data_IF_003499781125
#
_entry.id   IF_003499781125
#
_cell.length_a   1.000
_cell.length_b   1.000
_cell.length_c   1.000
_cell.angle_alpha   90.00
_cell.angle_beta   90.00
_cell.angle_gamma   90.00
#
_symmetry.space_group_name_H-M   'P 1'
#
loop_
_entity.id
_entity.type
_entity.pdbx_description
1 polymer ?
#
# COMPACT_ATOMS: atom_id res chain seq x y z
N UNK A 1 2.88 -10.06 -80.67
CA UNK A 1 2.07 -11.58 -80.71
C UNK A 1 3.45 -12.04 -79.60
N UNK A 2 3.41 -11.37 -78.14
CA UNK A 2 2.19 -11.82 -77.29
C UNK A 2 1.50 -13.03 -77.44
N UNK A 3 1.72 -13.96 -76.29
CA UNK A 3 1.00 -14.71 -75.13
C UNK A 3 1.87 -16.18 -75.11
N UNK A 4 2.91 -16.32 -74.19
CA UNK A 4 2.53 -16.77 -72.88
C UNK A 4 3.46 -16.92 -71.96
N UNK A 5 2.98 -15.90 -70.49
CA UNK A 5 2.48 -16.36 -69.38
C UNK A 5 3.41 -17.91 -68.90
N UNK A 6 4.30 -17.78 -68.57
CA UNK A 6 4.66 -18.31 -67.29
C UNK A 6 4.86 -17.43 -65.42
N UNK A 7 3.63 -16.93 -65.35
CA UNK A 7 3.36 -16.73 -64.03
C UNK A 7 3.67 -17.79 -62.71
N UNK A 8 4.37 -16.93 -62.02
CA UNK A 8 4.56 -17.18 -60.34
C UNK A 8 4.00 -18.77 -60.21
N UNK A 9 4.43 -19.80 -59.95
CA UNK A 9 4.87 -21.07 -59.03
C UNK A 9 5.57 -20.81 -57.58
N UNK A 10 4.83 -19.58 -57.09
CA UNK A 10 4.90 -19.49 -55.36
C UNK A 10 3.67 -20.55 -54.74
N UNK A 11 4.90 -21.95 -55.01
CA UNK A 11 3.83 -22.93 -53.87
C UNK A 11 3.40 -22.11 -52.50
N UNK A 12 2.13 -21.32 -52.67
CA UNK A 12 1.70 -21.28 -50.69
C UNK A 12 1.83 -23.09 -50.75
N UNK A 13 2.84 -23.60 -49.92
CA UNK A 13 2.96 -24.22 -48.78
C UNK A 13 2.97 -24.05 -47.18
N UNK A 14 1.87 -24.27 -46.60
CA UNK A 14 1.62 -24.41 -45.10
C UNK A 14 2.57 -24.36 -44.04
N UNK A 15 3.90 -24.31 -44.39
CA UNK A 15 5.09 -24.95 -43.85
C UNK A 15 6.38 -23.97 -43.92
N UNK A 16 6.91 -22.65 -42.91
CA UNK A 16 8.04 -21.62 -42.87
C UNK A 16 8.67 -22.43 -43.22
N UNK A 17 8.99 -22.49 -44.84
CA UNK A 17 10.52 -22.37 -45.45
C UNK A 17 11.75 -20.96 -45.17
N UNK A 18 12.14 -21.63 -43.90
CA UNK A 18 13.21 -20.35 -43.59
C UNK A 18 14.10 -21.12 -44.33
N UNK A 19 15.20 -20.28 -45.09
CA UNK A 19 16.35 -20.32 -45.74
C UNK A 19 17.51 -20.30 -44.20
N UNK A 20 18.35 -21.14 -44.53
CA UNK A 20 19.23 -21.49 -43.41
C UNK A 20 19.93 -20.15 -42.94
N UNK A 21 20.04 -18.92 -43.77
CA UNK A 21 20.73 -17.85 -43.31
C UNK A 21 19.69 -16.55 -43.02
N UNK A 22 18.34 -16.99 -43.06
CA UNK A 22 17.60 -16.28 -42.00
C UNK A 22 17.02 -16.44 -40.59
N UNK A 23 17.17 -18.15 -40.86
CA UNK A 23 17.48 -18.86 -39.08
C UNK A 23 18.18 -18.26 -38.68
N UNK A 24 19.61 -18.13 -38.93
CA UNK A 24 21.02 -17.58 -38.47
C UNK A 24 20.69 -16.36 -38.01
N UNK A 25 19.81 -15.75 -38.30
CA UNK A 25 19.67 -13.79 -38.32
C UNK A 25 18.77 -14.07 -37.38
N UNK A 26 18.00 -14.69 -37.46
CA UNK A 26 16.79 -15.09 -36.50
C UNK A 26 17.53 -15.28 -34.72
N UNK A 27 17.98 -16.65 -34.76
CA UNK A 27 18.81 -17.05 -33.92
C UNK A 27 19.72 -15.64 -33.41
N UNK A 28 20.46 -14.78 -34.23
CA UNK A 28 21.25 -14.11 -33.74
C UNK A 28 20.53 -12.98 -32.60
N UNK A 29 19.31 -12.71 -33.51
CA UNK A 29 18.53 -11.20 -32.81
C UNK A 29 17.71 -11.97 -31.39
N UNK A 30 17.27 -13.03 -31.50
CA UNK A 30 17.20 -13.71 -30.08
C UNK A 30 17.93 -13.52 -29.34
N UNK A 31 19.60 -14.44 -29.55
CA UNK A 31 20.84 -14.07 -28.90
C UNK A 31 20.77 -12.77 -28.44
N UNK A 32 20.58 -11.81 -29.20
CA UNK A 32 20.83 -10.10 -28.61
C UNK A 32 19.81 -9.94 -28.08
N UNK A 33 18.72 -10.07 -28.40
CA UNK A 33 17.65 -9.77 -27.08
C UNK A 33 18.14 -10.67 -25.58
N UNK A 34 18.01 -11.72 -25.75
CA UNK A 34 18.69 -12.72 -24.79
C UNK A 34 19.43 -11.82 -23.39
N UNK A 35 20.54 -11.40 -24.37
CA UNK A 35 21.72 -10.64 -23.81
C UNK A 35 21.34 -9.59 -23.45
N UNK A 36 20.36 -8.76 -23.86
CA UNK A 36 19.88 -7.26 -23.59
C UNK A 36 18.85 -7.61 -22.67
N UNK A 37 18.47 -8.98 -22.10
CA UNK A 37 17.47 -8.84 -20.75
C UNK A 37 18.48 -9.41 -19.71
N UNK A 38 19.53 -9.71 -20.51
CA UNK A 38 20.21 -10.69 -18.74
C UNK A 38 21.26 -9.69 -18.80
N UNK A 39 20.99 -8.57 -19.11
CA UNK A 39 21.84 -7.60 -18.47
C UNK A 39 21.62 -7.44 -16.19
N UNK A 40 22.70 -7.08 -15.81
CA UNK A 40 22.68 -7.78 -14.46
C UNK A 40 21.90 -6.70 -13.92
N UNK A 41 21.83 -5.32 -14.29
CA UNK A 41 20.66 -4.53 -13.51
C UNK A 41 19.32 -4.96 -13.58
N UNK A 42 18.79 -5.38 -14.60
CA UNK A 42 17.63 -5.69 -14.90
C UNK A 42 17.33 -6.73 -14.56
N UNK A 43 18.13 -7.64 -14.14
CA UNK A 43 17.75 -9.21 -13.44
C UNK A 43 17.88 -9.02 -12.03
N UNK A 44 18.79 -8.34 -11.75
CA UNK A 44 18.85 -8.16 -10.28
C UNK A 44 17.68 -7.40 -9.37
N UNK A 45 17.06 -6.54 -10.14
CA UNK A 45 15.17 -5.78 -10.19
C UNK A 45 14.36 -6.70 -9.90
N UNK A 46 14.49 -7.26 -10.94
CA UNK A 46 13.63 -8.52 -11.58
C UNK A 46 13.42 -9.57 -10.42
N UNK A 47 14.73 -10.27 -10.02
CA UNK A 47 15.00 -11.23 -9.26
C UNK A 47 14.75 -10.58 -7.82
N UNK A 48 14.49 -9.19 -7.45
CA UNK A 48 14.49 -8.81 -5.56
C UNK A 48 12.86 -8.82 -5.86
N UNK A 49 12.29 -8.32 -6.99
CA UNK A 49 10.79 -8.08 -7.06
C UNK A 49 10.39 -9.68 -7.09
N UNK A 50 10.51 -10.70 -7.72
CA UNK A 50 10.06 -12.20 -7.52
C UNK A 50 10.29 -12.76 -6.40
N UNK A 51 11.58 -12.32 -5.72
CA UNK A 51 11.50 -12.71 -4.18
C UNK A 51 10.84 -12.10 -3.48
N UNK A 52 10.07 -10.84 -2.71
CA UNK A 52 9.52 -10.01 -2.65
C UNK A 52 7.94 -10.73 -2.44
N UNK A 53 7.62 -11.17 -3.87
CA UNK A 53 6.32 -11.45 -4.23
C UNK A 53 6.67 -13.04 -3.57
N UNK A 54 7.65 -14.15 -3.94
CA UNK A 54 7.16 -15.24 -3.79
C UNK A 54 6.95 -15.19 -1.99
N UNK A 55 7.79 -14.53 -0.93
CA UNK A 55 7.75 -14.40 0.23
C UNK A 55 6.42 -13.61 0.97
N UNK A 56 5.84 -12.39 0.06
CA UNK A 56 4.89 -12.44 0.06
C UNK A 56 3.63 -13.48 -0.06
N UNK A 57 3.19 -14.05 -1.24
CA UNK A 57 2.70 -15.12 -1.58
C UNK A 57 2.87 -16.55 -0.49
N UNK A 58 3.73 -16.88 -0.40
CA UNK A 58 4.24 -17.62 0.85
C UNK A 58 3.21 -17.36 2.09
N UNK A 59 3.47 -15.81 2.43
CA UNK A 59 2.85 -16.09 4.01
C UNK A 59 1.60 -15.60 3.98
N UNK A 60 0.81 -15.30 2.60
CA UNK A 60 -0.27 -15.19 2.68
C UNK A 60 -1.37 -16.58 2.48
N UNK A 61 -0.55 -17.77 2.15
CA UNK A 61 -1.34 -18.97 2.14
C UNK A 61 -1.24 -19.72 3.54
N UNK A 62 -0.44 -19.59 4.65
CA UNK A 62 -0.50 -19.71 6.10
C UNK A 62 -1.90 -18.94 6.59
N UNK A 63 -1.56 -17.63 6.33
CA UNK A 63 -3.09 -16.61 6.95
C UNK A 63 -3.82 -17.07 6.24
N UNK A 64 -4.34 -17.22 4.81
CA UNK A 64 -5.78 -17.21 4.33
C UNK A 64 -6.39 -18.73 4.74
N UNK A 65 -5.18 -19.65 5.06
CA UNK A 65 -5.80 -21.23 5.64
C UNK A 65 -6.81 -20.91 7.09
N UNK A 66 -5.84 -20.06 8.14
CA UNK A 66 -6.28 -19.30 9.21
C UNK A 66 -7.81 -19.06 8.94
N UNK A 67 -7.67 -17.89 8.14
CA UNK A 67 -8.72 -16.52 7.88
C UNK A 67 -10.12 -17.55 7.80
N UNK A 68 -10.07 -19.04 6.63
CA UNK A 68 -10.93 -19.62 6.18
C UNK A 68 -11.63 -20.47 7.32
N UNK A 69 -10.93 -20.93 8.28
CA UNK A 69 -10.91 -21.28 9.45
C UNK A 69 -12.03 -20.44 10.36
N UNK A 70 -11.42 -19.39 10.49
CA UNK A 70 -12.41 -18.44 11.17
C UNK A 70 -13.36 -17.86 10.57
N UNK A 71 -13.64 -17.86 9.32
CA UNK A 71 -14.92 -17.73 8.82
C UNK A 71 -15.73 -18.78 8.73
N UNK A 72 -14.95 -19.81 8.40
CA UNK A 72 -16.44 -21.22 8.86
C UNK A 72 -17.06 -21.56 10.54
N UNK A 73 -15.92 -20.83 11.91
CA UNK A 73 -16.47 -20.94 12.49
C UNK A 73 -17.40 -19.58 12.98
N UNK A 74 -17.37 -18.62 12.43
CA UNK A 74 -18.09 -17.31 12.33
C UNK A 74 -19.65 -17.80 11.89
N UNK A 75 -19.75 -18.79 10.54
CA UNK A 75 -20.82 -19.01 9.74
C UNK A 75 -21.36 -20.22 10.55
N UNK A 76 -20.67 -20.37 12.17
CA UNK A 76 -20.96 -21.84 12.72
C UNK A 76 -20.92 -22.99 12.35
N UNK A 77 -20.13 -23.35 11.33
CA UNK A 77 -19.71 -24.42 10.72
C UNK A 77 -18.06 -25.47 11.24
N UNK A 78 -18.45 -26.23 11.65
CA UNK A 78 -17.05 -27.14 11.91
C UNK A 78 -16.08 -27.45 11.38
N UNK A 79 -14.79 -27.38 11.31
CA UNK A 79 -14.20 -27.99 9.84
C UNK A 79 -14.44 -29.41 9.76
N UNK A 80 -13.99 -29.76 8.78
CA UNK A 80 -14.51 -31.40 8.33
C UNK A 80 -14.03 -32.09 9.07
N UNK A 81 -12.45 -31.72 9.69
CA UNK A 81 -11.59 -32.84 10.13
C UNK A 81 -12.33 -33.07 11.79
N UNK A 82 -12.98 -31.73 12.40
CA UNK A 82 -13.26 -31.44 13.89
C UNK A 82 -14.40 -32.68 13.65
N UNK A 83 -15.53 -32.58 12.63
CA UNK A 83 -16.93 -32.97 12.47
C UNK A 83 -17.00 -34.68 11.93
N UNK A 84 -15.69 -34.99 11.65
CA UNK A 84 -15.39 -36.61 11.03
C UNK A 84 -15.29 -36.78 12.51
N UNK A 85 -14.74 -36.44 13.84
CA UNK A 85 -14.08 -36.66 14.90
C UNK A 85 -15.20 -36.63 15.79
N UNK A 86 -16.04 -35.98 15.59
CA UNK A 86 -17.58 -35.79 16.60
C UNK A 86 -18.43 -37.06 15.86
N UNK A 87 -18.31 -37.41 14.83
CA UNK A 87 -18.92 -38.54 14.63
C UNK A 87 -18.88 -39.79 14.54
N UNK A 88 -17.80 -39.99 14.72
CA UNK A 88 -17.06 -41.65 15.19
C UNK A 88 -17.13 -41.41 17.04
N UNK A 89 -17.06 -40.27 17.37
CA UNK A 89 -17.38 -40.66 18.95
C UNK A 89 -18.81 -40.63 19.53
N UNK A 90 -19.78 -40.34 18.21
CA UNK A 90 -21.30 -40.17 18.38
C UNK A 90 -21.72 -39.40 19.21
N UNK A 91 -20.78 -37.86 19.23
CA UNK A 91 -21.29 -36.46 19.83
C UNK A 91 -22.53 -35.54 18.57
N UNK A 92 -22.88 -34.52 19.75
CA UNK A 92 -23.95 -33.86 18.76
C UNK A 92 -22.82 -32.97 17.79
N UNK A 93 -23.40 -32.54 16.91
CA UNK A 93 -23.30 -31.69 15.50
C UNK A 93 -23.52 -30.46 15.76
N UNK A 94 -23.99 -30.02 17.13
CA UNK A 94 -24.84 -28.52 16.65
C UNK A 94 -23.61 -27.58 17.26
N UNK A 95 -23.10 -26.86 16.78
CA UNK A 95 -22.07 -25.49 16.83
C UNK A 95 -22.74 -24.41 17.78
N UNK A 96 -22.52 -24.50 18.93
CA UNK A 96 -23.03 -23.75 20.28
C UNK A 96 -22.77 -21.96 19.51
N UNK A 97 -22.38 -21.18 18.53
CA UNK A 97 -22.00 -20.03 17.36
C UNK A 97 -21.32 -19.28 18.74
N UNK A 98 -20.33 -19.53 19.68
CA UNK A 98 -20.00 -18.60 20.73
C UNK A 98 -19.11 -17.54 20.54
N UNK A 99 -18.03 -18.28 19.26
CA UNK A 99 -17.42 -17.21 18.07
C UNK A 99 -18.23 -15.78 18.15
N UNK A 100 -19.01 -15.89 17.30
CA UNK A 100 -19.86 -15.12 16.26
C UNK A 100 -19.72 -13.72 17.70
N UNK A 101 -20.90 -14.12 19.10
CA UNK A 101 -20.67 -13.41 20.02
C UNK A 101 -19.60 -12.87 20.52
N UNK A 102 -18.47 -13.45 20.55
CA UNK A 102 -17.49 -13.08 21.10
C UNK A 102 -16.77 -11.80 19.69
N UNK A 103 -16.95 -12.46 18.63
CA UNK A 103 -16.47 -11.41 17.29
C UNK A 103 -16.97 -10.03 17.44
N UNK A 104 -18.44 -10.23 17.99
CA UNK A 104 -19.36 -8.78 17.90
C UNK A 104 -19.25 -7.84 19.01
N UNK A 105 -18.79 -8.62 20.10
CA UNK A 105 -18.45 -7.70 21.30
C UNK A 105 -16.81 -7.09 20.78
N UNK A 106 -15.97 -7.53 20.86
CA UNK A 106 -14.84 -7.08 20.63
C UNK A 106 -14.81 -5.95 19.19
N UNK A 107 -15.65 -5.98 17.90
CA UNK A 107 -15.73 -5.39 17.02
C UNK A 107 -16.55 -4.15 17.60
N UNK A 108 -17.48 -4.21 18.83
CA UNK A 108 -17.94 -2.95 19.75
C UNK A 108 -17.17 -2.60 20.32
N UNK A 109 -15.79 -3.16 21.25
CA UNK A 109 -15.28 -2.55 21.54
C UNK A 109 -13.78 -1.81 21.14
N UNK A 110 -13.64 -2.52 20.08
CA UNK A 110 -13.08 -1.81 18.53
C UNK A 110 -13.02 -0.59 18.34
N UNK A 111 -14.59 -0.28 18.12
CA UNK A 111 -15.35 1.18 17.32
C UNK A 111 -15.50 1.54 18.74
N UNK A 112 -15.46 1.23 20.02
CA UNK A 112 -16.15 2.47 21.09
C UNK A 112 -14.07 3.27 21.40
N UNK A 113 -12.75 2.47 21.21
CA UNK A 113 -12.07 2.86 21.36
C UNK A 113 -11.32 3.67 19.85
N UNK A 114 -11.36 3.21 18.56
CA UNK A 114 -11.24 4.35 17.27
C UNK A 114 -12.13 5.47 17.51
N UNK A 115 -13.30 5.01 17.63
CA UNK A 115 -14.46 6.00 17.28
C UNK A 115 -15.11 6.81 18.47
N UNK A 116 -14.25 7.62 19.44
CA UNK A 116 -14.87 8.26 20.41
C UNK A 116 -16.35 8.59 20.10
N UNK A 117 -17.09 8.65 20.56
CA UNK A 117 -18.40 9.92 20.23
C UNK A 117 -18.38 11.34 20.40
N UNK A 118 -17.59 11.67 21.52
CA UNK A 118 -17.68 13.19 21.06
C UNK A 118 -16.48 13.67 20.34
N UNK A 119 -15.68 13.31 19.74
CA UNK A 119 -14.19 13.79 19.06
C UNK A 119 -13.89 13.21 17.89
N UNK A 120 -12.96 13.80 17.03
CA UNK A 120 -13.16 13.15 15.76
C UNK A 120 -10.97 13.02 16.02
N UNK A 121 -11.06 11.22 15.88
CA UNK A 121 -10.06 10.88 16.54
C UNK A 121 -8.72 11.28 16.00
N UNK A 122 -8.62 12.35 14.64
CA UNK A 122 -7.66 12.64 13.89
C UNK A 122 -7.57 14.55 14.47
N UNK A 123 -7.38 14.43 15.52
CA UNK A 123 -6.85 16.02 15.48
C UNK A 123 -5.63 16.11 15.85
N UNK A 124 -5.42 17.42 14.83
CA UNK A 124 -4.24 18.27 14.27
C UNK A 124 -4.18 19.30 15.43
N UNK A 125 -3.31 19.17 16.61
CA UNK A 125 -3.13 20.66 17.25
C UNK A 125 -2.12 21.00 16.51
N UNK A 126 -2.40 22.99 17.02
CA UNK A 126 -1.24 23.76 16.37
C UNK A 126 -0.01 23.44 16.89
N UNK A 127 1.27 22.83 16.24
CA UNK A 127 2.70 23.18 16.70
C UNK A 127 2.77 24.14 18.02
N UNK A 128 3.09 24.42 19.23
CA UNK A 128 3.42 25.63 19.98
C UNK A 128 3.76 26.63 19.08
N UNK A 129 3.35 27.72 19.64
CA UNK A 129 3.70 29.25 18.42
C UNK A 129 5.48 29.42 19.10
N UNK A 130 6.32 29.02 18.43
CA UNK A 130 7.80 29.25 18.47
C UNK A 130 7.78 30.43 19.37
N UNK A 131 8.68 30.65 20.67
CA UNK A 131 8.62 31.50 21.70
C UNK A 131 10.05 32.26 20.55
N UNK A 132 9.73 33.72 20.82
CA UNK A 132 10.68 34.19 20.08
C UNK A 132 12.16 34.43 20.76
N UNK A 133 13.32 34.03 20.28
CA UNK A 133 14.57 34.38 21.26
C UNK A 133 14.94 35.70 21.77
N UNK A 134 15.46 35.57 23.22
CA UNK A 134 15.28 36.76 24.33
C UNK A 134 15.85 37.62 23.49
N UNK A 135 17.02 37.17 22.76
CA UNK A 135 17.33 38.98 21.82
C UNK A 135 16.72 39.31 21.32
N UNK A 136 15.53 39.23 20.38
CA UNK A 136 14.71 39.66 19.78
C UNK A 136 13.46 40.16 20.28
N UNK A 137 13.17 39.73 21.53
CA UNK A 137 12.51 40.19 22.66
C UNK A 137 13.02 41.30 23.06
N UNK A 138 14.03 41.18 23.57
CA UNK A 138 14.66 42.46 24.13
C UNK A 138 14.82 43.88 23.20
N UNK A 139 14.89 43.78 21.91
CA UNK A 139 15.09 44.49 20.72
C UNK A 139 13.83 44.88 20.51
N UNK A 140 12.72 44.46 21.11
CA UNK A 140 11.57 44.86 20.54
C UNK A 140 11.10 45.41 21.82
N UNK A 141 11.40 44.71 22.93
CA UNK A 141 10.98 46.28 24.39
C UNK A 141 11.35 47.36 24.27
N UNK A 142 13.03 47.30 23.88
CA UNK A 142 13.86 48.77 23.37
C UNK A 142 13.11 49.59 22.73
N UNK A 143 12.86 49.18 21.65
CA UNK A 143 11.94 49.99 20.69
C UNK A 143 11.33 50.56 21.24
N UNK A 144 10.32 49.66 21.40
CA UNK A 144 8.45 50.05 22.07
C UNK A 144 8.75 50.92 23.33
N UNK A 145 9.82 50.79 24.42
CA UNK A 145 10.20 51.80 24.75
C UNK A 145 10.91 53.17 24.95
N UNK A 146 11.62 53.04 23.53
CA UNK A 146 11.98 54.51 22.52
C UNK A 146 11.14 55.41 22.24
N UNK A 147 10.25 54.41 21.55
CA UNK A 147 8.58 55.03 20.82
C UNK A 147 7.97 55.43 21.57
N UNK A 148 7.42 54.88 23.20
CA UNK A 148 6.90 55.80 24.07
C UNK A 148 7.10 56.75 25.17
N UNK A 149 8.94 56.57 25.09
CA UNK A 149 9.15 58.09 25.46
C UNK A 149 9.61 59.23 24.59
N UNK A 150 9.54 59.15 23.71
CA UNK A 150 9.04 60.22 22.13
C UNK A 150 7.86 60.61 21.74
N UNK A 151 6.49 59.78 22.51
CA UNK A 151 5.41 59.68 22.09
C UNK A 151 4.94 60.85 23.87
N UNK A 152 5.64 60.44 25.05
CA UNK A 152 5.67 61.25 25.98
C UNK A 152 6.19 62.24 26.35
N UNK A 153 7.40 62.84 25.46
CA UNK A 153 7.78 64.29 25.17
C UNK A 153 6.98 64.79 23.88
N UNK A 154 6.39 64.18 23.06
CA UNK A 154 5.71 64.85 22.05
C UNK A 154 4.09 65.31 22.58
N UNK A 155 3.55 64.74 24.18
CA UNK A 155 2.36 64.60 24.64
C UNK A 155 2.76 64.68 26.11
N UNK A 156 3.18 66.13 26.46
CA UNK A 156 3.33 65.82 27.75
C UNK A 156 2.36 65.63 28.41
N UNK A 157 1.54 64.70 28.71
CA UNK A 157 0.42 64.48 29.62
C UNK A 157 -0.99 65.55 29.88
N UNK A 158 -2.02 65.66 28.98
CA UNK A 158 -3.46 65.93 29.76
C UNK A 158 -3.56 65.80 30.69
N UNK A 159 -3.38 66.75 31.16
CA UNK A 159 -3.75 66.64 32.97
C UNK A 159 -5.54 66.24 33.23
N UNK A 160 -5.62 65.39 33.61
CA UNK A 160 -7.22 65.32 33.69
C UNK A 160 -7.33 65.58 35.03
N UNK A 161 -7.18 66.65 35.18
CA UNK A 161 -7.31 66.79 36.74
C UNK A 161 -8.76 68.15 36.62
N UNK A 162 -10.36 67.90 36.51
CA UNK A 162 -11.52 68.04 36.79
C UNK A 162 -12.26 67.16 36.69
#
# INVERSE_FOLDING_TARGET
MAILQEEERTQSSLLRTANNQQLDSEEELQRKADKELNKPTINNLANFVDKSWDNAKNAKVENEAIMLQCARQRDGQYDQQDLSAIREQGGTEIFMMVTDIKCRAIEAGIKDVILPASDKPWAITPTEIPDMPEDINMIVQDQFNQELALLQQAYPQVDFAS
#
